data_IF_228692594463
#
_entry.id   IF_228692594463
#
_cell.length_a   1.000
_cell.length_b   1.000
_cell.length_c   1.000
_cell.angle_alpha   90.00
_cell.angle_beta   90.00
_cell.angle_gamma   90.00
#
_symmetry.space_group_name_H-M   'P 1'
#
loop_
_entity.id
_entity.type
_entity.pdbx_description
1 polymer ?
#
# COMPACT_ATOMS: atom_id res chain seq x y z
N UNK A 1 -49.10 53.68 -40.08
CA UNK A 1 -48.34 52.16 -40.03
C UNK A 1 -47.27 52.09 -40.11
N UNK A 2 -46.27 51.90 -39.56
CA UNK A 2 -44.66 52.01 -38.58
C UNK A 2 -44.21 50.80 -37.76
N UNK A 3 -43.75 49.69 -38.61
CA UNK A 3 -43.70 48.42 -38.01
C UNK A 3 -42.08 48.60 -37.44
N UNK A 4 -41.59 48.44 -36.73
CA UNK A 4 -40.13 48.30 -35.81
C UNK A 4 -39.77 47.06 -35.71
N UNK A 5 -39.04 46.70 -36.29
CA UNK A 5 -38.17 45.29 -36.03
C UNK A 5 -37.26 45.42 -35.11
N UNK A 6 -37.05 44.74 -34.25
CA UNK A 6 -36.17 44.39 -33.40
C UNK A 6 -34.80 43.23 -33.90
N UNK A 7 -33.81 44.02 -33.72
CA UNK A 7 -33.00 42.90 -33.94
C UNK A 7 -32.87 42.05 -33.06
N UNK A 8 -32.32 40.74 -33.45
CA UNK A 8 -32.58 39.42 -32.91
C UNK A 8 -31.33 39.34 -32.49
N UNK A 9 -30.77 40.04 -31.44
CA UNK A 9 -29.20 39.12 -30.54
C UNK A 9 -28.96 37.56 -30.68
N UNK A 10 -28.09 36.81 -31.50
CA UNK A 10 -27.98 35.91 -31.53
C UNK A 10 -27.21 35.95 -30.54
N UNK A 11 -27.45 34.93 -29.31
CA UNK A 11 -26.81 34.46 -28.18
C UNK A 11 -25.72 33.15 -29.19
N UNK A 12 -24.65 33.53 -29.31
CA UNK A 12 -23.70 32.72 -29.77
C UNK A 12 -23.33 31.98 -28.65
N UNK A 13 -23.64 30.62 -28.56
CA UNK A 13 -23.88 28.94 -28.16
C UNK A 13 -22.27 29.07 -28.21
N UNK A 14 -21.52 29.00 -27.12
CA UNK A 14 -19.79 28.67 -27.31
C UNK A 14 -19.67 27.27 -28.04
N UNK A 15 -18.69 27.27 -29.17
CA UNK A 15 -18.32 26.22 -29.67
C UNK A 15 -17.92 25.49 -28.15
N UNK A 16 -18.04 23.95 -28.67
CA UNK A 16 -17.90 22.59 -28.41
C UNK A 16 -16.47 22.54 -27.47
N UNK A 17 -15.44 22.88 -28.33
CA UNK A 17 -14.01 23.68 -27.71
C UNK A 17 -13.98 24.61 -26.56
N UNK A 18 -14.64 25.54 -26.90
CA UNK A 18 -14.80 27.15 -25.92
C UNK A 18 -15.20 26.36 -24.45
N UNK A 19 -16.12 25.84 -24.91
CA UNK A 19 -16.86 25.02 -23.56
C UNK A 19 -15.77 24.10 -22.63
N UNK A 20 -15.25 23.32 -23.36
CA UNK A 20 -14.46 23.01 -22.25
C UNK A 20 -13.19 23.90 -21.49
N UNK A 21 -12.42 24.85 -22.61
CA UNK A 21 -11.42 25.75 -21.76
C UNK A 21 -12.30 26.47 -20.81
N UNK A 22 -13.24 26.90 -21.22
CA UNK A 22 -13.86 27.49 -19.73
C UNK A 22 -14.16 26.73 -17.92
N UNK A 23 -14.50 24.99 -18.76
CA UNK A 23 -14.59 24.65 -17.40
C UNK A 23 -13.41 23.85 -17.00
N UNK A 24 -12.05 23.78 -18.05
CA UNK A 24 -10.85 23.52 -17.27
C UNK A 24 -10.19 24.66 -16.43
N UNK A 25 -10.72 25.86 -16.72
CA UNK A 25 -10.38 27.27 -16.29
C UNK A 25 -11.30 27.64 -14.83
N UNK A 26 -12.42 26.78 -14.72
CA UNK A 26 -13.04 27.20 -13.55
C UNK A 26 -12.44 25.61 -12.54
N UNK A 27 -11.95 24.94 -12.52
CA UNK A 27 -11.82 24.03 -12.34
C UNK A 27 -10.25 23.92 -11.40
N UNK A 28 -9.79 24.79 -12.28
CA UNK A 28 -8.52 25.52 -12.08
C UNK A 28 -8.65 26.17 -10.94
N UNK A 29 -9.38 27.77 -10.58
CA UNK A 29 -9.96 28.16 -9.69
C UNK A 29 -10.56 27.41 -8.68
N UNK A 30 -11.13 26.81 -8.51
CA UNK A 30 -11.54 25.93 -7.58
C UNK A 30 -10.49 25.24 -6.73
N UNK A 31 -9.88 24.08 -7.77
CA UNK A 31 -8.32 24.04 -7.28
C UNK A 31 -7.86 24.73 -6.02
N UNK A 32 -7.44 26.36 -6.91
CA UNK A 32 -6.59 26.99 -6.21
C UNK A 32 -6.87 28.16 -4.90
N UNK A 33 -8.51 27.88 -5.49
CA UNK A 33 -9.38 27.95 -3.99
C UNK A 33 -9.13 27.29 -2.58
N UNK A 34 -9.42 25.44 -2.99
CA UNK A 34 -9.25 24.67 -2.34
C UNK A 34 -7.99 24.70 -1.72
N UNK A 35 -6.91 24.77 -1.91
CA UNK A 35 -5.57 24.72 -1.46
C UNK A 35 -5.01 25.78 -0.96
N UNK A 36 -5.69 27.12 -1.00
CA UNK A 36 -5.49 28.62 -0.34
C UNK A 36 -6.32 28.49 1.12
N UNK A 37 -7.30 27.65 0.68
CA UNK A 37 -8.53 27.51 1.67
C UNK A 37 -8.62 26.72 2.78
N UNK A 38 -8.32 25.75 2.25
CA UNK A 38 -8.26 24.43 3.54
C UNK A 38 -6.72 23.29 3.06
N UNK A 39 -5.74 23.95 2.06
CA UNK A 39 -4.90 23.35 1.84
C UNK A 39 -5.03 22.13 0.67
N UNK A 40 -4.05 21.21 0.93
CA UNK A 40 -3.78 19.85 -0.21
C UNK A 40 -4.54 18.81 1.04
N UNK A 41 -5.79 18.08 0.96
CA UNK A 41 -6.16 17.00 1.57
C UNK A 41 -5.00 15.74 1.72
N UNK A 42 -4.87 15.25 3.07
CA UNK A 42 -3.96 14.15 3.62
C UNK A 42 -5.15 12.67 3.48
N UNK A 43 -4.72 11.97 2.55
CA UNK A 43 -4.69 10.46 3.08
C UNK A 43 -4.94 9.60 3.95
N UNK A 44 -3.55 10.47 4.94
CA UNK A 44 -3.20 9.74 6.25
C UNK A 44 -3.89 9.11 7.47
N UNK A 45 -5.22 9.58 7.03
CA UNK A 45 -6.31 9.73 8.60
C UNK A 45 -6.95 8.33 7.73
N UNK A 46 -7.34 8.19 6.59
CA UNK A 46 -8.03 7.13 5.89
C UNK A 46 -7.92 5.91 6.35
N UNK A 47 -8.92 5.24 6.63
CA UNK A 47 -9.12 3.59 7.09
C UNK A 47 -10.30 3.38 6.64
N UNK A 48 -9.77 1.96 5.62
CA UNK A 48 -11.02 1.45 4.66
C UNK A 48 -10.74 0.56 5.35
N UNK A 49 -11.79 -0.24 4.88
CA UNK A 49 -12.01 -2.07 5.32
C UNK A 49 -11.46 -2.79 4.20
N UNK A 50 -10.94 -2.26 2.89
CA UNK A 50 -10.94 -3.40 1.78
C UNK A 50 -9.66 -2.60 1.13
N UNK A 51 -8.71 -2.87 0.41
CA UNK A 51 -8.15 -2.33 -0.42
C UNK A 51 -8.28 -1.78 -1.60
N UNK A 52 -9.22 -2.21 -2.20
CA UNK A 52 -9.84 -1.64 -3.32
C UNK A 52 -10.29 0.10 -3.33
N UNK A 53 -10.70 0.24 -1.55
CA UNK A 53 -11.01 1.46 -1.22
C UNK A 53 -10.09 2.36 -1.40
N UNK A 54 -8.71 2.29 -0.25
CA UNK A 54 -7.88 2.85 -0.38
C UNK A 54 -6.95 3.17 -2.03
N UNK A 55 -7.32 2.07 -3.29
CA UNK A 55 -7.06 2.50 -4.47
C UNK A 55 -8.14 2.91 -4.81
N UNK A 56 -9.44 3.43 -4.91
CA UNK A 56 -10.63 4.13 -5.16
C UNK A 56 -10.14 5.54 -4.90
N UNK A 57 -9.44 5.45 -3.46
CA UNK A 57 -9.35 6.70 -2.76
C UNK A 57 -8.16 7.73 -3.53
N UNK A 58 -7.05 6.82 -3.51
CA UNK A 58 -5.89 7.19 -4.19
C UNK A 58 -6.15 7.83 -6.13
N UNK A 59 -7.15 7.02 -6.50
CA UNK A 59 -7.43 7.14 -7.77
C UNK A 59 -8.18 8.78 -8.16
N UNK A 60 -8.84 8.86 -7.16
CA UNK A 60 -9.81 10.29 -6.80
C UNK A 60 -9.46 11.09 -6.57
N UNK A 61 -8.37 11.25 -5.71
CA UNK A 61 -7.37 12.02 -5.00
C UNK A 61 -6.28 12.50 -6.37
N UNK A 62 -5.73 11.84 -7.14
CA UNK A 62 -4.72 11.58 -7.92
C UNK A 62 -5.24 12.48 -9.42
N UNK A 63 -6.89 12.27 -9.62
CA UNK A 63 -7.26 12.83 -10.30
C UNK A 63 -7.81 14.54 -10.25
N UNK A 64 -7.99 14.97 -9.14
CA UNK A 64 -8.22 16.03 -8.33
C UNK A 64 -6.91 16.79 -8.32
N UNK A 65 -5.51 16.17 -8.01
CA UNK A 65 -4.41 16.99 -7.67
C UNK A 65 -3.36 15.93 -8.89
N UNK A 66 -3.42 16.44 -10.04
CA UNK A 66 -2.90 15.52 -11.15
C UNK A 66 -1.44 16.02 -10.73
N UNK A 67 -0.59 17.48 -10.77
CA UNK A 67 0.41 17.74 -10.56
C UNK A 67 1.10 17.27 -9.00
N UNK A 68 0.64 17.11 -8.48
CA UNK A 68 0.37 16.29 -6.84
C UNK A 68 0.39 14.48 -7.26
N UNK A 69 0.11 13.93 -8.60
CA UNK A 69 -0.31 12.71 -8.18
C UNK A 69 0.61 11.25 -7.66
N UNK A 70 1.41 12.04 -6.59
CA UNK A 70 2.69 10.75 -6.17
C UNK A 70 1.70 10.30 -4.56
N UNK A 71 2.10 9.08 -4.41
CA UNK A 71 2.02 8.74 -3.20
C UNK A 71 2.58 9.41 -1.86
N UNK A 72 3.87 10.21 -2.21
CA UNK A 72 4.04 11.24 -0.97
C UNK A 72 3.31 12.41 -0.51
N UNK A 73 2.76 13.22 -1.83
CA UNK A 73 1.94 13.88 -1.47
C UNK A 73 1.16 13.83 -1.01
N UNK A 74 0.54 12.55 -1.44
CA UNK A 74 -1.06 11.76 -0.89
C UNK A 74 -1.12 11.59 0.36
N UNK A 75 0.32 11.27 0.92
CA UNK A 75 0.38 10.68 2.43
C UNK A 75 -0.58 9.61 2.31
N UNK A 76 -0.99 9.31 1.24
CA UNK A 76 -2.16 7.79 1.30
C UNK A 76 -1.33 6.56 1.42
N UNK A 77 -2.58 5.41 2.08
CA UNK A 77 -1.84 4.22 2.67
C UNK A 77 -1.88 3.26 1.23
N UNK A 78 -0.84 2.81 0.96
CA UNK A 78 -0.79 1.76 -0.30
C UNK A 78 0.13 0.95 0.18
N UNK A 79 -0.35 -0.61 -0.66
CA UNK A 79 0.38 -1.83 -0.31
C UNK A 79 1.65 -1.48 -0.80
N UNK A 80 2.64 -2.43 0.58
CA UNK A 80 4.02 -2.19 0.61
C UNK A 80 5.10 -2.20 -0.88
N UNK A 81 6.12 -1.74 -0.91
CA UNK A 81 6.56 -2.07 -1.97
C UNK A 81 7.14 -3.79 -2.01
N UNK A 82 7.53 -3.97 -0.73
CA UNK A 82 7.80 -5.75 -0.86
C UNK A 82 6.52 -6.65 -0.97
N UNK A 83 5.09 -6.22 -0.90
CA UNK A 83 4.13 -7.15 -0.91
C UNK A 83 3.62 -7.23 -2.58
N UNK A 84 4.57 -6.65 -3.87
CA UNK A 84 4.22 -6.43 -5.50
C UNK A 84 3.44 -8.38 -5.42
N UNK A 85 4.34 -9.16 -4.94
CA UNK A 85 4.02 -10.95 -4.98
C UNK A 85 2.22 -11.19 -4.14
N UNK A 86 1.93 -10.49 -3.53
CA UNK A 86 1.04 -10.91 -2.76
C UNK A 86 -0.19 -10.68 -3.20
N UNK A 87 -1.17 -11.23 -3.00
CA UNK A 87 -2.54 -11.16 -3.49
C UNK A 87 -2.59 -9.85 -3.17
N UNK A 88 -4.08 -9.24 -3.88
CA UNK A 88 -4.37 -7.83 -3.16
C UNK A 88 -6.16 -8.15 -3.15
N UNK A 89 -6.66 -9.53 -3.51
CA UNK A 89 -7.77 -9.60 -3.40
C UNK A 89 -8.46 -9.61 -2.09
N UNK A 90 -10.19 -9.29 -2.05
CA UNK A 90 -10.22 -10.07 -0.20
C UNK A 90 -10.28 -11.72 -0.08
N UNK A 91 -10.11 -11.63 0.97
CA UNK A 91 -10.04 -13.03 1.76
C UNK A 91 -11.14 -13.86 2.57
N UNK A 92 -11.85 -14.90 2.45
CA UNK A 92 -12.38 -15.02 3.69
C UNK A 92 -11.93 -15.40 4.82
N UNK A 93 -10.22 -16.25 5.04
CA UNK A 93 -9.69 -16.03 6.08
C UNK A 93 -8.67 -14.63 6.48
N UNK A 94 -8.65 -14.73 7.59
CA UNK A 94 -7.65 -13.50 8.04
C UNK A 94 -5.90 -13.54 7.10
N UNK A 95 -5.34 -12.42 6.24
CA UNK A 95 -4.61 -12.95 5.88
C UNK A 95 -3.94 -11.89 5.75
N UNK A 96 -2.65 -11.59 6.73
CA UNK A 96 -2.21 -10.00 6.81
C UNK A 96 -1.50 -9.51 5.49
N UNK A 97 -1.21 -8.49 4.86
CA UNK A 97 -0.20 -7.79 4.17
C UNK A 97 0.07 -6.59 5.14
N UNK A 98 1.01 -5.95 4.44
CA UNK A 98 1.65 -4.54 4.69
C UNK A 98 1.47 -3.28 3.58
N UNK A 99 0.51 -2.13 4.62
CA UNK A 99 0.19 -1.02 4.32
C UNK A 99 1.71 0.09 4.06
N UNK A 100 1.70 0.77 3.31
CA UNK A 100 3.22 2.31 3.56
C UNK A 100 2.20 3.28 3.07
N UNK A 101 2.69 4.01 3.80
CA UNK A 101 2.94 5.50 3.74
C UNK A 101 3.81 6.28 3.84
N UNK A 102 3.91 7.35 2.69
CA UNK A 102 5.34 7.98 3.10
C UNK A 102 4.73 9.87 3.18
N UNK A 103 5.33 10.05 4.79
CA UNK A 103 5.52 11.05 5.29
C UNK A 103 6.31 12.09 5.18
N UNK A 104 7.34 11.89 4.59
CA UNK A 104 8.70 12.86 4.30
C UNK A 104 8.56 14.03 3.92
N UNK A 105 9.04 14.99 4.16
CA UNK A 105 8.64 16.47 3.57
C UNK A 105 9.36 16.40 2.17
N UNK A 106 8.24 17.21 1.16
CA UNK A 106 8.76 17.21 -0.17
C UNK A 106 9.81 18.03 -0.56
N UNK A 107 10.20 19.30 0.45
CA UNK A 107 11.51 20.26 0.86
C UNK A 107 13.08 19.34 0.13
N UNK A 108 13.05 20.26 -0.71
CA UNK A 108 14.96 19.91 -1.32
C UNK A 108 16.18 20.06 -0.18
N UNK A 109 15.19 20.96 0.80
CA UNK A 109 15.96 21.16 2.20
C UNK A 109 15.30 21.43 3.46
N UNK A 110 16.25 20.34 4.53
CA UNK A 110 15.33 20.40 5.72
C UNK A 110 15.72 21.03 6.47
N UNK A 111 16.35 22.31 6.23
CA UNK A 111 16.72 23.37 7.49
C UNK A 111 16.12 24.48 7.46
N UNK A 112 15.63 24.43 8.66
CA UNK A 112 13.95 25.31 9.71
C UNK A 112 13.04 24.73 9.38
N UNK A 113 12.81 23.01 9.40
CA UNK A 113 11.79 22.46 8.63
C UNK A 113 11.22 21.87 10.59
N UNK A 114 10.15 22.14 10.81
CA UNK A 114 9.95 20.83 11.83
C UNK A 114 9.55 19.67 11.75
N UNK A 115 9.61 19.40 10.34
CA UNK A 115 8.74 18.02 9.88
C UNK A 115 9.31 16.95 10.22
N UNK A 116 8.85 15.92 10.87
CA UNK A 116 8.87 14.56 12.26
C UNK A 116 8.95 13.51 11.02
N UNK A 117 8.03 13.90 9.81
CA UNK A 117 7.51 12.64 9.00
C UNK A 117 9.12 11.55 8.49
N UNK A 118 8.58 10.53 8.59
CA UNK A 118 9.08 9.33 7.59
C UNK A 118 8.69 8.19 6.59
N UNK A 119 8.70 7.18 6.20
CA UNK A 119 7.98 6.10 5.53
C UNK A 119 6.96 5.29 7.22
N UNK A 120 6.21 5.25 6.62
CA UNK A 120 5.78 4.30 7.31
C UNK A 120 4.48 3.04 7.45
N UNK A 121 4.55 2.46 8.20
CA UNK A 121 4.15 1.17 7.87
C UNK A 121 2.85 0.35 8.86
N UNK A 122 1.95 0.05 8.22
CA UNK A 122 1.10 -1.10 9.04
C UNK A 122 0.50 -1.79 8.62
N UNK A 123 0.10 -3.43 9.25
CA UNK A 123 -0.56 -4.20 8.37
C UNK A 123 -2.31 -3.97 8.33
N UNK A 124 -2.69 -5.09 6.74
CA UNK A 124 -3.55 -5.19 6.90
C UNK A 124 -4.46 -6.51 6.31
N UNK A 125 -5.60 -6.71 7.14
CA UNK A 125 -6.34 -8.27 7.32
C UNK A 125 -7.05 -8.18 5.97
N UNK A 126 -6.62 -8.84 4.89
CA UNK A 126 -7.48 -8.92 3.97
C UNK A 126 -8.63 -9.89 4.47
N UNK A 127 -8.92 -10.34 5.30
CA UNK A 127 -10.16 -11.34 5.95
C UNK A 127 -11.01 -10.39 6.62
N UNK A 128 -10.69 -9.36 7.86
CA UNK A 128 -11.94 -8.56 8.16
C UNK A 128 -11.61 -7.20 8.04
N UNK A 129 -10.30 -6.88 7.41
CA UNK A 129 -10.27 -5.74 7.12
C UNK A 129 -9.95 -4.95 8.56
N UNK A 130 -8.82 -5.25 9.50
CA UNK A 130 -8.64 -5.22 10.49
C UNK A 130 -7.52 -4.39 10.18
N UNK A 131 -6.62 -3.65 10.82
CA UNK A 131 -5.56 -3.02 11.06
C UNK A 131 -4.95 -2.71 12.48
N UNK A 132 -3.32 -2.85 12.24
CA UNK A 132 -2.17 -3.38 13.36
C UNK A 132 -2.12 -1.63 13.75
N UNK A 133 -1.60 -1.08 14.72
CA UNK A 133 -0.88 0.14 15.14
C UNK A 133 0.42 0.58 14.01
N UNK A 134 0.36 1.72 13.60
CA UNK A 134 1.44 2.43 12.48
C UNK A 134 2.87 2.38 13.38
N UNK A 135 3.90 1.59 12.62
CA UNK A 135 5.42 1.30 12.99
C UNK A 135 6.31 1.93 12.21
N UNK A 136 7.30 2.08 11.95
CA UNK A 136 8.44 2.88 11.30
C UNK A 136 8.74 1.84 10.33
N UNK A 137 8.88 0.32 10.69
CA UNK A 137 9.07 -0.80 9.61
C UNK A 137 8.59 -1.27 8.85
N UNK A 138 8.41 -2.23 7.70
CA UNK A 138 7.28 -3.21 7.21
C UNK A 138 7.43 -4.76 7.91
N UNK A 139 8.61 -4.80 8.71
CA UNK A 139 8.68 -6.36 9.36
C UNK A 139 7.87 -5.91 10.56
N UNK A 140 7.99 -4.89 11.42
CA UNK A 140 6.86 -4.78 12.58
C UNK A 140 5.83 -4.94 12.50
N UNK A 141 5.37 -4.18 11.13
CA UNK A 141 3.81 -3.92 10.48
C UNK A 141 3.57 -5.82 10.13
N UNK A 142 4.20 -6.18 9.77
CA UNK A 142 3.95 -7.81 8.88
C UNK A 142 3.77 -8.73 10.56
N UNK A 143 4.53 -8.12 11.17
CA UNK A 143 4.85 -9.09 12.17
C UNK A 143 3.61 -8.73 13.25
N UNK A 144 3.13 -7.88 13.52
CA UNK A 144 1.77 -7.40 14.19
C UNK A 144 0.55 -7.86 13.58
N UNK A 145 0.50 -7.93 11.66
CA UNK A 145 -0.34 -8.68 10.98
C UNK A 145 -0.45 -9.94 10.91
N UNK A 146 0.84 -11.00 11.13
CA UNK A 146 0.64 -12.42 11.72
C UNK A 146 0.24 -12.71 12.92
N UNK A 147 0.20 -11.83 13.99
CA UNK A 147 -0.36 -12.27 15.24
C UNK A 147 -1.64 -12.28 15.44
N UNK A 148 -1.97 -11.31 14.66
CA UNK A 148 -3.65 -11.12 14.30
C UNK A 148 -4.11 -12.72 13.54
N UNK A 149 -3.58 -12.48 12.52
CA UNK A 149 -3.53 -13.43 11.24
C UNK A 149 -3.94 -14.87 11.96
N UNK A 150 -2.81 -15.22 12.70
CA UNK A 150 -1.98 -16.31 12.75
C UNK A 150 -1.63 -16.31 14.09
N UNK A 151 -2.39 -16.67 15.54
CA UNK A 151 -2.11 -16.96 16.74
C UNK A 151 -1.43 -17.90 16.50
N UNK A 152 0.26 -18.30 17.67
CA UNK A 152 0.55 -19.24 17.74
C UNK A 152 1.80 -19.64 16.60
N UNK A 153 2.01 -18.69 15.88
CA UNK A 153 2.87 -19.26 14.72
C UNK A 153 4.66 -18.58 14.79
N UNK A 154 4.57 -18.04 15.91
CA UNK A 154 6.12 -17.84 16.40
C UNK A 154 6.42 -18.79 17.26
N UNK A 155 6.19 -20.03 17.73
CA UNK A 155 6.67 -20.59 18.22
C UNK A 155 7.02 -21.96 17.68
N UNK A 156 6.58 -21.58 16.13
CA UNK A 156 6.93 -22.67 15.35
C UNK A 156 8.69 -23.12 14.99
N UNK A 157 8.57 -23.73 14.56
CA UNK A 157 9.96 -24.77 14.61
C UNK A 157 10.82 -23.26 12.94
N UNK A 158 12.08 -22.81 13.66
CA UNK A 158 13.03 -22.32 12.58
C UNK A 158 13.57 -23.26 11.38
N UNK A 159 13.54 -23.25 10.16
CA UNK A 159 13.72 -23.76 8.98
C UNK A 159 15.22 -23.37 8.30
N UNK A 160 15.64 -23.92 7.42
CA UNK A 160 17.00 -23.60 6.76
C UNK A 160 16.31 -22.40 5.60
N UNK A 161 17.12 -21.39 5.13
CA UNK A 161 16.41 -20.52 4.53
C UNK A 161 16.45 -20.91 3.00
N UNK A 162 15.53 -20.43 2.32
CA UNK A 162 14.86 -20.54 0.86
C UNK A 162 16.42 -20.83 0.15
N UNK A 163 16.74 -21.73 -1.01
CA UNK A 163 17.52 -21.42 -2.13
C UNK A 163 17.31 -20.19 -2.79
N UNK A 164 18.38 -19.77 -3.36
CA UNK A 164 18.57 -18.70 -4.29
C UNK A 164 17.99 -18.69 -5.25
N UNK A 165 17.10 -18.30 -6.37
CA UNK A 165 16.41 -18.60 -7.95
C UNK A 165 17.49 -18.98 -8.70
N UNK A 166 18.77 -18.63 -8.67
CA UNK A 166 19.58 -18.38 -9.49
C UNK A 166 20.87 -19.54 -9.94
N UNK A 167 20.76 -20.50 -8.94
CA UNK A 167 21.44 -21.59 -8.55
C UNK A 167 20.89 -22.74 -9.52
N UNK A 168 21.65 -23.92 -9.94
CA UNK A 168 21.14 -25.54 -10.46
C UNK A 168 20.50 -25.87 -9.41
N UNK A 169 19.11 -26.46 -9.95
CA UNK A 169 18.44 -27.74 -9.10
C UNK A 169 17.35 -27.97 -8.42
N UNK A 170 16.18 -27.55 -9.33
CA UNK A 170 14.48 -28.46 -8.76
C UNK A 170 14.75 -29.25 -7.45
N UNK A 171 15.82 -30.27 -7.56
CA UNK A 171 16.11 -30.98 -6.07
C UNK A 171 16.14 -30.63 -5.20
N UNK A 172 17.42 -29.17 -5.24
CA UNK A 172 17.80 -28.69 -3.77
C UNK A 172 16.33 -27.90 -3.24
N UNK A 173 15.66 -27.55 -3.88
CA UNK A 173 13.93 -27.20 -4.02
C UNK A 173 13.25 -27.74 -3.49
N UNK A 174 13.26 -29.28 -4.12
CA UNK A 174 12.40 -30.27 -3.57
C UNK A 174 12.84 -30.83 -2.03
N UNK A 175 14.19 -30.68 -1.83
CA UNK A 175 14.54 -31.11 -0.77
C UNK A 175 14.34 -30.32 0.63
N UNK A 176 14.53 -28.56 -0.02
CA UNK A 176 13.98 -27.56 0.90
C UNK A 176 12.43 -27.78 1.38
N UNK A 177 11.68 -28.49 0.41
CA UNK A 177 10.29 -28.07 0.47
C UNK A 177 9.82 -29.20 1.45
N UNK A 178 10.69 -30.30 1.31
CA UNK A 178 10.35 -31.38 2.03
C UNK A 178 10.51 -31.33 3.52
N UNK A 179 11.80 -30.91 4.02
CA UNK A 179 12.53 -30.53 5.54
C UNK A 179 11.73 -29.66 6.11
N UNK A 180 11.31 -28.36 5.13
CA UNK A 180 9.91 -27.49 5.65
C UNK A 180 8.81 -27.94 6.42
N UNK A 181 8.47 -29.40 5.59
CA UNK A 181 7.22 -29.56 5.65
C UNK A 181 7.22 -30.72 6.53
N UNK A 182 8.26 -31.54 6.94
CA UNK A 182 8.17 -32.42 7.78
C UNK A 182 8.84 -31.87 9.03
N UNK A 183 9.29 -30.67 9.80
CA UNK A 183 9.08 -29.39 10.41
C UNK A 183 7.95 -29.10 11.09
N UNK A 184 6.68 -28.52 9.88
CA UNK A 184 5.79 -27.82 10.27
C UNK A 184 4.53 -28.69 10.07
N UNK A 185 4.24 -29.83 9.20
CA UNK A 185 3.63 -30.01 8.69
C UNK A 185 2.72 -29.65 7.49
N UNK A 186 2.40 -30.70 6.88
CA UNK A 186 1.47 -29.90 5.37
C UNK A 186 0.41 -29.18 5.45
N UNK A 187 -0.23 -29.18 6.81
CA UNK A 187 -1.58 -28.83 7.16
C UNK A 187 -1.69 -27.18 7.40
N UNK A 188 -0.93 -26.44 6.99
CA UNK A 188 -1.00 -25.47 7.57
C UNK A 188 -1.94 -24.57 6.48
N UNK A 189 -2.56 -23.05 6.95
CA UNK A 189 -3.60 -22.83 5.74
C UNK A 189 -2.94 -21.93 4.93
N UNK A 190 -3.42 -21.38 4.14
CA UNK A 190 -3.46 -20.19 3.22
C UNK A 190 -2.80 -18.62 3.65
N UNK A 191 -1.66 -18.27 3.52
CA UNK A 191 -0.91 -17.14 3.74
C UNK A 191 -0.23 -17.34 5.66
N UNK A 192 -0.02 -18.63 5.94
CA UNK A 192 0.53 -18.81 6.90
C UNK A 192 2.19 -18.68 7.08
N UNK A 193 2.59 -17.38 7.57
CA UNK A 193 4.51 -17.54 7.80
C UNK A 193 5.19 -18.99 7.95
N UNK A 194 6.48 -18.58 7.38
CA UNK A 194 7.60 -19.91 8.12
C UNK A 194 8.47 -18.90 8.65
N UNK A 195 9.41 -19.39 9.22
CA UNK A 195 10.69 -18.81 10.35
C UNK A 195 11.68 -19.21 9.81
N UNK A 196 12.46 -18.46 9.12
CA UNK A 196 13.88 -19.21 8.77
C UNK A 196 15.31 -18.56 9.33
N UNK A 197 16.25 -19.46 9.50
CA UNK A 197 17.49 -18.79 10.06
C UNK A 197 18.75 -18.14 8.67
N UNK A 198 18.77 -16.67 9.00
CA UNK A 198 19.51 -16.20 8.22
C UNK A 198 20.73 -15.25 9.02
N UNK A 199 21.55 -14.68 7.98
CA UNK A 199 23.09 -14.77 7.51
C UNK A 199 22.77 -13.53 8.66
N UNK A 200 23.95 -12.46 8.56
CA UNK A 200 24.09 -11.38 9.23
C UNK A 200 23.21 -9.97 8.78
N UNK A 201 22.65 -10.19 7.76
CA UNK A 201 22.00 -9.10 6.78
C UNK A 201 20.47 -9.86 6.31
N UNK A 202 19.89 -9.12 6.01
CA UNK A 202 18.58 -9.70 5.10
C UNK A 202 17.32 -9.32 5.80
N UNK A 203 17.16 -9.16 7.02
CA UNK A 203 16.17 -9.78 8.43
C UNK A 203 15.07 -9.00 7.73
N UNK A 204 14.38 -8.51 7.03
CA UNK A 204 12.98 -8.03 6.32
C UNK A 204 12.31 -9.49 6.30
N UNK A 205 11.13 -9.40 6.80
CA UNK A 205 9.77 -10.15 6.38
C UNK A 205 9.49 -10.05 4.92
N UNK A 206 9.41 -11.29 4.44
CA UNK A 206 9.15 -11.28 3.08
C UNK A 206 8.12 -11.62 2.40
N UNK A 207 7.32 -11.39 1.94
CA UNK A 207 5.40 -11.55 1.80
C UNK A 207 5.93 -12.84 0.29
N UNK A 208 5.26 -13.63 1.18
CA UNK A 208 5.38 -14.94 -0.50
C UNK A 208 6.36 -15.69 -0.13
N UNK A 209 7.61 -15.92 0.33
CA UNK A 209 8.28 -16.44 0.46
C UNK A 209 7.82 -17.87 1.61
N UNK A 210 6.68 -18.01 1.93
CA UNK A 210 6.22 -19.38 2.97
C UNK A 210 5.66 -19.97 1.77
N UNK A 211 5.55 -21.30 2.34
CA UNK A 211 5.15 -22.65 1.04
C UNK A 211 3.68 -22.81 1.12
N UNK A 212 3.06 -21.46 2.02
CA UNK A 212 1.38 -21.25 1.82
C UNK A 212 1.03 -20.28 1.74
N UNK A 213 2.20 -19.36 1.30
CA UNK A 213 2.39 -18.30 0.29
C UNK A 213 1.60 -16.96 1.89
N UNK A 214 2.26 -16.91 2.83
CA UNK A 214 2.62 -16.05 3.72
C UNK A 214 3.94 -15.69 3.76
N UNK A 215 4.22 -14.69 4.62
CA UNK A 215 5.72 -14.49 5.21
C UNK A 215 6.81 -15.15 5.31
N UNK A 216 7.95 -15.43 4.73
CA UNK A 216 9.13 -15.47 5.24
C UNK A 216 9.77 -14.29 6.24
N UNK A 217 9.46 -14.92 7.50
CA UNK A 217 10.37 -14.00 8.95
C UNK A 217 11.92 -14.65 9.56
N UNK A 218 12.54 -13.81 9.17
CA UNK A 218 14.41 -13.80 9.97
C UNK A 218 13.57 -14.29 11.45
N UNK A 219 14.52 -15.81 11.75
CA UNK A 219 14.64 -15.86 13.37
C UNK A 219 15.31 -14.93 14.18
N UNK A 220 16.13 -13.97 13.37
CA UNK A 220 16.71 -12.96 14.23
C UNK A 220 15.75 -12.08 14.64
N UNK A 221 15.15 -11.64 13.97
CA UNK A 221 13.81 -10.04 14.46
C UNK A 221 12.91 -10.52 15.33
N UNK A 222 13.13 -12.07 15.86
CA UNK A 222 12.17 -12.90 16.94
C UNK A 222 12.54 -13.09 17.72
N UNK A 223 14.63 -12.27 17.83
CA UNK A 223 15.75 -12.55 18.64
C UNK A 223 15.69 -14.24 19.02
N UNK A 224 15.97 -15.09 17.98
CA UNK A 224 16.06 -16.80 18.02
C UNK A 224 16.88 -17.47 16.70
#
# INVERSE_FOLDING_TARGET
>A
MTTTTLPATGIAVPSPGQQLDLFAEAARDERETAERTTGVPSLYALRCTTIADYQHAMTQWSQAWPDLACLRDSHGWHVAIGEYASSREPTSACIPITLQTDLRCNRTSHRGCLCVGDLVSRSFCRGCGGHSEVVDDDTDAALLGLDHCFPGWRDDPIVPSAPYDDGPKRRTRINWETTVTELHGTDRPQGYPMITRRGPHGWRAVPGRSLWGGYDVAAETLGR
#
